data_IF_815693896200
#
_entry.id   IF_815693896200
#
_cell.length_a   1.000
_cell.length_b   1.000
_cell.length_c   1.000
_cell.angle_alpha   90.00
_cell.angle_beta   90.00
_cell.angle_gamma   90.00
#
_symmetry.space_group_name_H-M   'P 1'
#
loop_
_entity.id
_entity.type
_entity.pdbx_description
1 polymer ?
#
# COMPACT_ATOMS: atom_id res chain seq x y z
N UNK A 1 35.77 28.57 27.96
CA UNK A 1 37.32 29.17 27.18
C UNK A 1 38.45 28.14 27.62
N UNK A 2 39.69 28.14 27.14
CA UNK A 2 40.37 27.35 27.13
C UNK A 2 41.02 27.02 28.56
N UNK A 3 41.84 25.94 28.60
CA UNK A 3 42.95 24.61 28.23
C UNK A 3 43.83 24.80 28.75
N UNK A 4 44.26 23.18 28.90
CA UNK A 4 45.81 23.50 29.03
C UNK A 4 45.94 21.52 29.75
N UNK A 5 46.76 20.70 28.96
CA UNK A 5 46.93 19.85 29.28
C UNK A 5 48.91 19.58 29.54
N UNK A 6 49.14 18.90 30.73
CA UNK A 6 50.35 18.74 31.02
C UNK A 6 49.92 17.32 31.75
N UNK A 7 50.28 16.23 31.03
CA UNK A 7 51.81 15.72 30.90
C UNK A 7 52.16 14.04 32.39
N UNK A 8 52.06 13.26 32.26
CA UNK A 8 52.76 11.64 33.02
C UNK A 8 53.59 11.41 32.13
N UNK A 9 55.68 11.67 32.32
CA UNK A 9 56.10 10.21 31.94
C UNK A 9 55.99 9.54 32.30
N UNK A 10 56.27 7.99 31.76
CA UNK A 10 57.15 7.62 32.55
C UNK A 10 58.76 6.70 31.64
N UNK A 11 59.69 7.14 32.07
CA UNK A 11 60.89 6.75 31.60
C UNK A 11 61.28 5.53 32.71
N UNK A 12 61.51 4.63 31.27
CA UNK A 12 62.93 3.30 31.61
C UNK A 12 63.81 3.67 30.84
N UNK A 13 64.65 4.23 31.26
CA UNK A 13 66.30 3.79 30.67
C UNK A 13 67.40 2.84 31.17
N UNK A 14 67.74 1.92 30.38
CA UNK A 14 69.10 1.62 30.74
C UNK A 14 70.05 1.44 29.87
N UNK A 15 71.33 1.60 29.76
CA UNK A 15 72.38 1.38 28.78
C UNK A 15 73.17 0.04 28.49
N UNK A 16 73.43 -0.52 27.68
CA UNK A 16 74.38 -0.77 27.55
C UNK A 16 75.82 -1.28 28.03
N UNK A 17 76.85 -1.89 26.92
CA UNK A 17 76.94 -2.38 25.91
C UNK A 17 77.35 -3.49 25.29
N UNK A 18 77.84 -4.26 24.53
CA UNK A 18 78.52 -3.88 22.56
C UNK A 18 78.40 -5.15 21.80
N UNK A 19 77.30 -4.23 20.59
CA UNK A 19 77.62 -5.40 19.61
C UNK A 19 76.60 -5.64 18.61
N UNK A 20 76.57 -5.71 17.53
CA UNK A 20 76.14 -5.73 16.15
C UNK A 20 74.67 -4.69 16.02
N UNK A 21 75.10 -3.60 15.04
CA UNK A 21 74.01 -3.13 14.45
C UNK A 21 72.87 -3.24 14.97
N UNK A 22 71.38 -3.10 14.84
CA UNK A 22 70.35 -3.30 14.54
C UNK A 22 70.27 -2.49 13.05
N UNK A 23 69.83 -3.68 12.46
CA UNK A 23 68.68 -3.49 11.15
C UNK A 23 67.21 -3.15 11.76
N UNK A 24 67.04 -1.50 11.44
CA UNK A 24 65.91 -1.43 11.67
C UNK A 24 64.80 -2.05 11.00
N UNK A 25 64.28 -3.45 11.25
CA UNK A 25 63.31 -4.00 10.66
C UNK A 25 62.03 -3.60 11.04
N UNK A 26 61.23 -2.95 10.94
CA UNK A 26 60.00 -2.29 11.22
C UNK A 26 58.87 -3.70 11.21
N UNK A 27 59.23 -4.33 12.46
CA UNK A 27 58.08 -5.71 12.78
C UNK A 27 57.07 -4.75 13.90
N UNK A 28 55.97 -5.16 13.62
CA UNK A 28 55.10 -4.88 14.46
C UNK A 28 54.41 -3.03 14.61
N UNK A 29 53.77 -3.25 12.99
CA UNK A 29 52.81 -2.26 12.71
C UNK A 29 51.51 -3.43 12.79
N UNK A 30 50.81 -3.94 13.65
CA UNK A 30 49.69 -4.30 13.48
C UNK A 30 48.85 -3.40 13.40
N UNK A 31 48.26 -3.03 12.00
CA UNK A 31 46.73 -2.13 11.64
C UNK A 31 45.82 -2.91 12.21
N UNK A 32 45.88 -1.93 13.44
CA UNK A 32 44.04 -2.59 14.03
C UNK A 32 43.11 -1.96 13.11
N UNK A 33 42.29 -3.26 13.13
CA UNK A 33 40.33 -3.21 12.08
C UNK A 33 40.51 -2.02 13.57
N UNK A 34 39.23 -0.77 12.90
CA UNK A 34 38.40 0.03 13.56
C UNK A 34 37.13 -1.07 13.61
N UNK A 35 36.93 -1.87 12.72
CA UNK A 35 35.80 -2.31 12.18
C UNK A 35 35.70 -3.30 11.02
N UNK A 36 34.86 -4.34 11.13
CA UNK A 36 34.59 -5.16 9.99
C UNK A 36 32.73 -5.22 10.04
N UNK A 37 32.08 -4.91 8.97
CA UNK A 37 30.69 -4.97 8.46
C UNK A 37 30.54 -5.61 7.49
N UNK A 38 29.59 -6.99 8.07
CA UNK A 38 28.99 -8.32 6.76
C UNK A 38 27.58 -7.41 6.14
N UNK A 39 27.32 -7.17 5.09
CA UNK A 39 26.40 -6.34 4.32
C UNK A 39 25.96 -6.91 3.24
N UNK A 40 24.68 -7.64 3.11
CA UNK A 40 23.51 -6.58 3.68
C UNK A 40 22.87 -7.38 4.89
N UNK A 41 22.81 -7.22 6.01
CA UNK A 41 21.97 -7.41 7.54
C UNK A 41 21.13 -6.23 7.83
N UNK A 42 19.86 -7.03 7.82
CA UNK A 42 19.81 -8.17 7.70
C UNK A 42 18.97 -8.46 6.08
N UNK A 43 19.03 -10.01 6.03
CA UNK A 43 18.76 -10.50 4.19
C UNK A 43 17.96 -11.52 4.74
N UNK A 44 16.53 -11.90 3.51
CA UNK A 44 16.17 -12.72 3.56
C UNK A 44 15.75 -13.45 2.26
N UNK A 45 16.00 -14.65 1.82
CA UNK A 45 16.07 -15.50 0.67
C UNK A 45 15.66 -16.31 0.41
N UNK A 46 15.01 -17.10 -0.88
CA UNK A 46 13.72 -18.54 -0.58
C UNK A 46 14.63 -19.29 -0.36
N UNK A 47 14.27 -20.70 -0.84
CA UNK A 47 15.12 -21.97 -0.28
C UNK A 47 15.61 -22.13 -1.89
N UNK A 48 16.64 -22.67 -1.93
CA UNK A 48 17.44 -22.71 -3.24
C UNK A 48 17.98 -21.01 -3.97
N UNK A 49 17.34 -19.83 -3.47
CA UNK A 49 18.24 -18.71 -3.72
C UNK A 49 18.95 -18.78 -3.00
N UNK A 50 20.14 -17.69 -3.61
CA UNK A 50 21.97 -17.43 -3.42
C UNK A 50 21.79 -15.78 -2.77
N UNK A 51 22.48 -15.36 -1.99
CA UNK A 51 22.30 -13.57 -1.73
C UNK A 51 23.84 -13.62 -1.21
N UNK A 52 24.67 -12.96 -1.68
CA UNK A 52 25.87 -12.52 -2.05
C UNK A 52 26.28 -11.54 -0.72
N UNK A 53 26.88 -12.03 0.69
CA UNK A 53 27.42 -10.95 1.07
C UNK A 53 28.45 -10.53 1.48
N UNK A 54 28.81 -9.42 1.51
CA UNK A 54 30.21 -8.62 1.60
C UNK A 54 30.83 -8.30 3.39
N UNK A 55 32.47 -8.68 2.96
CA UNK A 55 32.45 -8.33 4.44
C UNK A 55 33.67 -7.11 4.02
N UNK A 56 32.90 -5.76 4.38
CA UNK A 56 33.63 -4.68 3.88
C UNK A 56 34.56 -4.40 4.89
N UNK A 57 35.77 -4.41 4.00
CA UNK A 57 37.43 -4.41 4.99
C UNK A 57 38.20 -3.26 4.21
N UNK A 58 39.00 -2.29 4.66
CA UNK A 58 39.76 -1.14 4.58
C UNK A 58 41.09 -1.69 3.86
N UNK A 59 41.84 -2.96 4.41
CA UNK A 59 42.75 -3.66 4.05
C UNK A 59 43.10 -5.20 2.96
N UNK A 60 43.61 -5.01 2.31
CA UNK A 60 43.86 -6.59 1.37
C UNK A 60 44.85 -7.40 1.74
N UNK A 61 45.31 -7.63 2.92
CA UNK A 61 46.31 -8.77 3.72
C UNK A 61 46.17 -9.84 4.58
N UNK A 62 44.75 -10.23 4.31
CA UNK A 62 43.41 -11.09 5.27
C UNK A 62 42.97 -11.84 4.43
N UNK A 63 42.24 -12.85 5.72
CA UNK A 63 41.24 -14.04 4.37
C UNK A 63 40.22 -13.75 5.34
N UNK A 64 38.62 -14.25 5.24
CA UNK A 64 37.78 -13.66 5.85
C UNK A 64 37.36 -15.78 5.57
N UNK A 65 36.88 -16.15 7.09
CA UNK A 65 36.20 -17.52 7.01
C UNK A 65 34.67 -17.26 7.64
N UNK A 66 33.25 -17.31 6.49
CA UNK A 66 32.77 -17.63 7.21
C UNK A 66 32.27 -18.74 7.81
N UNK A 67 31.43 -18.68 8.86
CA UNK A 67 30.35 -19.36 9.48
C UNK A 67 28.84 -19.11 9.71
N UNK A 68 28.27 -20.46 9.94
CA UNK A 68 26.62 -20.44 10.05
C UNK A 68 25.82 -20.84 11.28
N UNK A 69 25.13 -20.36 12.06
CA UNK A 69 24.45 -20.90 12.81
C UNK A 69 22.54 -20.57 13.18
N UNK A 70 22.01 -22.04 13.27
CA UNK A 70 21.86 -23.22 12.75
C UNK A 70 22.21 -23.48 11.59
N UNK A 71 23.12 -24.38 11.06
CA UNK A 71 23.61 -24.93 9.79
C UNK A 71 22.28 -25.52 8.91
N UNK A 72 21.36 -25.56 9.61
CA UNK A 72 20.11 -26.60 8.61
C UNK A 72 19.36 -25.38 7.33
N UNK A 73 19.51 -24.65 7.78
CA UNK A 73 18.68 -23.82 6.77
C UNK A 73 19.27 -22.66 5.91
N UNK A 74 20.79 -22.58 5.88
CA UNK A 74 20.83 -21.94 4.83
C UNK A 74 22.70 -22.85 4.21
N UNK A 75 23.37 -22.64 3.38
CA UNK A 75 25.01 -22.83 2.98
C UNK A 75 25.83 -21.18 2.79
N UNK A 76 26.97 -21.65 3.01
CA UNK A 76 27.74 -20.33 3.10
C UNK A 76 29.00 -20.48 1.88
N UNK A 77 29.45 -20.01 1.32
CA UNK A 77 30.99 -19.93 0.79
C UNK A 77 32.02 -19.77 1.45
N UNK A 78 33.21 -20.57 1.67
CA UNK A 78 33.88 -20.50 2.84
C UNK A 78 35.48 -21.20 2.88
N UNK A 79 36.48 -20.73 2.65
CA UNK A 79 36.89 -19.34 2.72
C UNK A 79 36.79 -18.09 1.80
N UNK A 80 37.29 -17.13 1.67
CA UNK A 80 37.45 -15.95 1.33
C UNK A 80 38.64 -15.36 1.44
N UNK A 81 39.39 -15.33 0.40
CA UNK A 81 41.15 -15.51 0.03
C UNK A 81 41.41 -13.68 -0.74
N UNK A 82 40.44 -13.08 -1.60
CA UNK A 82 40.74 -12.41 -2.10
C UNK A 82 39.76 -10.85 -2.32
N UNK A 83 40.11 -9.43 -2.60
CA UNK A 83 39.56 -8.44 -2.57
C UNK A 83 38.22 -8.31 -3.12
N UNK A 84 36.97 -8.21 -3.64
CA UNK A 84 36.57 -7.99 -2.07
C UNK A 84 35.92 -9.19 -1.27
N UNK A 85 36.05 -9.35 -0.04
CA UNK A 85 35.78 -10.54 0.53
C UNK A 85 34.18 -10.77 0.83
N UNK A 86 34.12 -12.29 0.22
CA UNK A 86 32.68 -12.41 -0.74
C UNK A 86 32.14 -13.49 0.40
N UNK A 87 30.96 -13.99 0.24
CA UNK A 87 30.49 -15.18 0.12
C UNK A 87 28.91 -15.57 0.16
N UNK A 88 29.07 -16.24 -0.73
CA UNK A 88 27.13 -16.92 -1.40
C UNK A 88 26.67 -17.39 -0.34
N UNK A 89 25.20 -16.88 0.40
CA UNK A 89 24.95 -17.52 1.31
C UNK A 89 23.64 -18.15 0.40
N UNK A 90 23.53 -19.79 0.17
CA UNK A 90 22.04 -20.49 -0.47
C UNK A 90 20.66 -20.92 0.69
N UNK A 91 19.76 -20.50 -0.02
CA UNK A 91 18.88 -20.58 0.76
C UNK A 91 18.41 -22.33 1.10
N UNK A 92 17.99 -23.58 2.30
CA UNK A 92 18.03 -25.01 2.00
C UNK A 92 16.66 -25.25 2.90
N UNK A 93 16.46 -24.37 3.45
CA UNK A 93 14.99 -24.80 4.31
C UNK A 93 14.59 -23.40 5.17
N UNK A 94 13.17 -23.87 5.26
CA UNK A 94 12.81 -22.37 6.46
C UNK A 94 13.11 -22.17 7.87
N UNK A 95 13.62 -21.13 7.96
CA UNK A 95 14.34 -20.83 9.68
C UNK A 95 15.37 -20.01 9.50
N UNK A 96 15.33 -19.00 10.52
CA UNK A 96 16.53 -18.16 10.63
C UNK A 96 17.48 -18.43 10.68
N UNK A 97 19.34 -17.98 9.98
CA UNK A 97 20.62 -18.36 10.71
C UNK A 97 21.33 -17.48 10.47
N UNK A 98 22.02 -16.95 11.75
CA UNK A 98 22.66 -15.96 11.68
C UNK A 98 24.61 -16.97 11.03
N UNK A 99 24.95 -15.91 9.96
CA UNK A 99 26.28 -16.01 9.02
C UNK A 99 26.94 -14.94 9.72
N UNK A 100 28.35 -15.34 10.46
CA UNK A 100 29.58 -14.81 10.72
C UNK A 100 30.81 -14.88 9.74
N UNK A 101 31.01 -13.64 9.70
CA UNK A 101 32.35 -13.31 8.84
C UNK A 101 33.61 -13.03 9.86
N UNK A 102 34.04 -13.89 10.11
CA UNK A 102 35.84 -14.34 10.93
C UNK A 102 36.96 -13.71 9.98
N UNK A 103 37.31 -12.31 10.48
CA UNK A 103 38.48 -12.00 9.66
C UNK A 103 39.98 -12.09 10.12
N UNK A 104 40.81 -13.24 10.05
CA UNK A 104 41.84 -13.25 10.06
C UNK A 104 43.36 -12.72 9.55
N UNK A 105 44.32 -12.65 10.27
CA UNK A 105 45.92 -12.57 9.99
C UNK A 105 46.20 -13.92 9.67
N UNK A 106 47.55 -13.15 8.44
CA UNK A 106 48.60 -14.47 7.78
C UNK A 106 49.32 -14.42 8.82
N UNK A 107 49.29 -14.40 10.26
CA UNK A 107 50.40 -14.54 11.18
C UNK A 107 50.30 -16.23 11.06
N UNK A 108 51.46 -16.64 11.75
CA UNK A 108 51.48 -17.89 12.50
C UNK A 108 51.64 -18.11 13.55
N UNK A 109 50.61 -18.40 14.29
CA UNK A 109 49.14 -18.97 14.22
C UNK A 109 48.76 -17.19 13.86
N UNK A 110 47.34 -18.08 12.49
CA UNK A 110 46.43 -17.18 12.24
C UNK A 110 45.31 -16.51 13.82
N UNK A 111 45.80 -14.69 13.96
CA UNK A 111 44.85 -14.12 14.69
C UNK A 111 43.64 -13.36 14.26
N UNK A 112 42.28 -13.77 15.53
CA UNK A 112 41.28 -13.23 14.75
C UNK A 112 41.38 -11.64 15.01
N UNK A 113 40.49 -10.41 13.82
CA UNK A 113 40.95 -9.37 14.20
C UNK A 113 39.89 -8.65 14.15
N UNK A 114 39.00 -9.26 13.55
CA UNK A 114 37.63 -8.57 13.72
C UNK A 114 36.29 -9.81 13.43
N UNK A 115 35.25 -10.24 13.88
CA UNK A 115 33.87 -10.43 13.53
C UNK A 115 32.73 -9.94 13.26
N UNK A 116 32.35 -10.05 12.31
CA UNK A 116 30.39 -9.77 12.54
C UNK A 116 29.55 -10.67 12.02
N UNK A 117 28.45 -10.39 12.23
CA UNK A 117 27.05 -11.09 12.06
C UNK A 117 26.21 -10.61 11.52
N UNK A 118 25.41 -11.38 9.94
CA UNK A 118 24.44 -10.99 9.24
C UNK A 118 23.36 -11.86 9.97
N UNK A 119 21.82 -11.28 10.04
CA UNK A 119 20.99 -12.39 10.10
C UNK A 119 20.55 -12.38 8.74
N UNK A 120 19.91 -13.84 8.33
CA UNK A 120 19.95 -14.41 7.36
C UNK A 120 18.19 -15.64 7.45
N UNK A 121 17.13 -14.58 7.03
CA UNK A 121 15.79 -15.39 7.35
C UNK A 121 15.74 -16.18 5.90
N UNK A 122 16.08 -17.60 5.65
CA UNK A 122 15.51 -18.43 4.52
C UNK A 122 13.94 -18.89 5.14
N UNK A 123 13.24 -18.63 3.79
CA UNK A 123 11.68 -18.82 4.01
C UNK A 123 11.28 -19.01 2.49
N UNK A 124 9.79 -19.41 2.32
CA UNK A 124 9.29 -18.98 1.16
C UNK A 124 8.81 -17.77 1.40
N UNK A 125 9.13 -16.93 0.57
CA UNK A 125 8.66 -15.59 0.15
C UNK A 125 7.28 -15.50 -0.60
N UNK A 126 6.80 -15.41 1.12
CA UNK A 126 4.92 -15.16 0.66
C UNK A 126 5.41 -13.92 -0.48
N UNK A 127 5.44 -13.79 -1.19
CA UNK A 127 5.16 -13.03 -3.03
C UNK A 127 5.09 -11.67 -2.10
N UNK A 128 5.83 -10.96 -2.00
CA UNK A 128 5.65 -9.78 -0.98
C UNK A 128 4.48 -8.65 -1.68
N UNK A 129 3.33 -8.85 -0.51
CA UNK A 129 2.38 -8.68 -0.66
C UNK A 129 1.60 -7.91 -1.20
N UNK A 130 1.97 -7.19 -1.58
CA UNK A 130 1.34 -5.51 -2.53
C UNK A 130 0.49 -5.15 -1.84
N UNK A 131 0.14 -3.94 -1.86
CA UNK A 131 -1.26 -4.02 -1.41
C UNK A 131 -1.94 -3.75 -2.69
N UNK A 132 -3.28 -4.46 -2.44
CA UNK A 132 -4.33 -4.75 -3.65
C UNK A 132 -5.56 -4.50 -3.21
N UNK A 133 -6.18 -4.21 -4.36
CA UNK A 133 -7.94 -3.82 -4.03
C UNK A 133 -8.92 -4.62 -4.95
N UNK A 134 -9.98 -5.12 -4.50
CA UNK A 134 -10.81 -6.24 -5.35
C UNK A 134 -12.07 -5.53 -5.43
N UNK A 135 -13.25 -5.66 -6.53
CA UNK A 135 -14.33 -5.50 -5.98
C UNK A 135 -15.02 -6.76 -6.46
N UNK A 136 -16.43 -6.69 -5.83
CA UNK A 136 -17.67 -7.81 -5.79
C UNK A 136 -18.99 -7.28 -6.41
N UNK A 137 -19.03 -8.07 -8.08
CA UNK A 137 -20.22 -8.30 -8.29
C UNK A 137 -19.96 -6.78 -9.37
N UNK A 138 -19.99 -6.04 -8.59
CA UNK A 138 -19.70 -4.23 -9.39
C UNK A 138 -18.69 -4.43 -10.96
N UNK A 139 -19.22 -3.50 -11.90
CA UNK A 139 -18.38 -3.49 -12.81
C UNK A 139 -17.35 -1.49 -12.67
N UNK A 140 -16.42 -2.03 -13.15
CA UNK A 140 -14.67 -1.26 -12.84
C UNK A 140 -15.06 -0.15 -14.84
N UNK A 141 -14.65 0.80 -13.97
CA UNK A 141 -14.69 1.75 -15.36
C UNK A 141 -13.58 3.02 -15.43
N UNK A 142 -12.93 3.60 -15.91
CA UNK A 142 -11.32 4.48 -16.37
C UNK A 142 -11.68 5.34 -17.18
N UNK A 143 -11.95 6.31 -17.26
CA UNK A 143 -12.16 7.23 -19.07
C UNK A 143 -9.93 7.58 -19.31
N UNK A 144 -9.51 6.95 -18.29
CA UNK A 144 -7.79 7.98 -19.18
C UNK A 144 -7.84 7.02 -20.53
N UNK A 145 -7.32 7.76 -21.26
CA UNK A 145 -6.61 7.27 -22.42
C UNK A 145 -5.33 7.06 -22.73
N UNK A 146 -4.35 7.27 -21.86
CA UNK A 146 -2.81 7.26 -21.73
C UNK A 146 -2.18 6.56 -20.80
N UNK A 147 -0.54 6.56 -20.92
CA UNK A 147 -0.55 5.64 -19.13
C UNK A 147 -0.25 4.23 -18.75
N UNK A 148 -0.46 3.69 -17.16
CA UNK A 148 -1.29 3.25 -16.85
C UNK A 148 -2.35 3.83 -16.41
N UNK A 149 -3.42 3.28 -16.89
CA UNK A 149 -5.10 3.68 -15.92
C UNK A 149 -5.82 2.90 -15.29
N UNK A 150 -5.02 1.69 -14.96
CA UNK A 150 -5.21 0.69 -13.63
C UNK A 150 -4.54 -0.16 -13.18
N UNK A 151 -4.56 -0.73 -12.30
CA UNK A 151 -3.49 -1.19 -11.67
C UNK A 151 -3.84 -1.84 -10.29
N UNK A 152 -3.48 -3.23 -10.22
CA UNK A 152 -3.79 -3.74 -8.97
C UNK A 152 -2.93 -4.96 -8.83
N UNK A 153 -2.13 -5.42 -7.86
CA UNK A 153 -0.71 -6.72 -7.51
C UNK A 153 -1.68 -7.78 -7.26
N UNK A 154 -2.20 -8.26 -7.64
CA UNK A 154 -3.00 -9.65 -6.68
C UNK A 154 -2.18 -10.27 -6.34
N UNK A 155 -2.58 -11.87 -5.80
CA UNK A 155 -2.78 -12.74 -5.34
C UNK A 155 -2.55 -13.33 -6.56
N UNK A 156 -2.23 -14.70 -6.62
CA UNK A 156 -2.02 -15.82 -7.24
C UNK A 156 -3.51 -16.42 -7.17
N UNK A 157 -4.25 -16.42 -8.85
CA UNK A 157 -5.90 -16.97 -8.69
C UNK A 157 -6.87 -16.02 -8.51
N UNK A 158 -6.40 -15.29 -7.72
CA UNK A 158 -7.91 -14.07 -7.09
C UNK A 158 -8.21 -13.24 -8.75
N UNK A 159 -8.80 -12.66 -8.56
CA UNK A 159 -10.00 -11.99 -9.16
C UNK A 159 -9.93 -10.15 -9.18
N UNK A 160 -9.66 -9.40 -9.82
CA UNK A 160 -10.13 -7.94 -9.83
C UNK A 160 -11.43 -7.49 -9.47
N UNK A 161 -12.17 -8.30 -10.47
CA UNK A 161 -13.72 -8.35 -10.19
C UNK A 161 -14.24 -9.42 -9.69
N UNK A 162 -14.38 -10.08 -8.24
CA UNK A 162 -14.75 -11.04 -8.22
C UNK A 162 -16.70 -11.06 -8.10
N UNK A 163 -17.00 -11.98 -8.74
CA UNK A 163 -18.44 -12.41 -9.14
C UNK A 163 -19.43 -12.85 -7.65
N UNK A 164 -20.12 -12.59 -7.53
CA UNK A 164 -21.45 -12.43 -6.48
C UNK A 164 -21.47 -14.38 -6.67
N UNK A 165 -21.86 -14.92 -5.83
CA UNK A 165 -22.08 -16.66 -5.86
C UNK A 165 -23.68 -16.76 -6.54
N UNK A 166 -23.37 -17.15 -7.82
CA UNK A 166 -24.84 -17.45 -8.76
C UNK A 166 -24.70 -16.38 -9.57
N UNK A 167 -24.06 -14.98 -9.49
CA UNK A 167 -24.03 -13.86 -10.44
C UNK A 167 -23.03 -13.65 -11.29
N UNK A 168 -23.40 -13.17 -12.44
CA UNK A 168 -22.35 -13.02 -13.49
C UNK A 168 -21.30 -12.13 -12.51
N UNK A 169 -20.25 -12.25 -13.34
CA UNK A 169 -18.84 -11.18 -13.23
C UNK A 169 -19.54 -9.91 -14.05
N UNK A 170 -18.61 -9.28 -13.43
CA UNK A 170 -18.62 -7.34 -13.48
C UNK A 170 -17.91 -7.18 -14.78
N UNK A 171 -18.41 -6.24 -15.87
CA UNK A 171 -16.96 -5.67 -17.05
C UNK A 171 -16.39 -4.82 -16.45
N UNK A 172 -14.68 -5.19 -16.74
CA UNK A 172 -13.83 -4.07 -16.57
C UNK A 172 -13.90 -2.75 -18.20
N UNK A 173 -14.19 -1.79 -17.82
CA UNK A 173 -14.34 -1.05 -19.20
C UNK A 173 -13.24 -0.15 -19.05
N UNK A 174 -12.56 0.29 -19.88
CA UNK A 174 -11.75 1.68 -19.60
C UNK A 174 -11.08 2.34 -21.31
N UNK A 175 -11.22 3.47 -21.05
CA UNK A 175 -10.59 4.24 -21.99
C UNK A 175 -9.76 4.40 -23.49
N UNK A 176 -8.41 4.11 -22.54
CA UNK A 176 -7.43 3.46 -23.21
C UNK A 176 -6.06 3.17 -22.25
N UNK A 177 -4.94 3.57 -22.96
CA UNK A 177 -3.54 3.28 -22.14
C UNK A 177 -3.95 1.48 -21.88
N UNK A 178 -3.04 1.58 -20.53
CA UNK A 178 -2.85 -0.21 -20.10
C UNK A 178 -3.29 -0.31 -18.83
N UNK A 179 -3.98 -1.80 -18.77
CA UNK A 179 -4.43 -2.13 -17.49
C UNK A 179 -3.46 -2.57 -16.87
N UNK A 180 -3.02 -2.70 -15.71
CA UNK A 180 -1.74 -3.67 -15.59
C UNK A 180 -2.34 -4.62 -13.84
N UNK A 181 -2.18 -5.92 -14.79
CA UNK A 181 -2.90 -6.67 -13.57
C UNK A 181 -1.33 -8.02 -13.29
N UNK A 182 -1.25 -7.99 -12.02
CA UNK A 182 -0.25 -9.16 -11.74
C UNK A 182 -0.70 -10.08 -10.73
N UNK A 183 0.03 -11.22 -11.23
CA UNK A 183 -0.88 -12.38 -10.35
C UNK A 183 -2.39 -13.22 -10.53
N UNK A 184 -3.33 -11.86 -10.31
CA UNK A 184 -4.35 -12.01 -10.98
C UNK A 184 -5.16 -12.03 -12.16
N UNK A 185 -6.24 -12.31 -12.67
CA UNK A 185 -6.78 -11.99 -14.00
C UNK A 185 -8.43 -10.67 -13.65
N UNK A 186 -9.20 -10.39 -14.28
CA UNK A 186 -9.65 -9.53 -14.11
C UNK A 186 -11.05 -9.58 -13.71
N UNK A 187 -11.50 -10.99 -14.15
CA UNK A 187 -12.86 -11.33 -13.64
C UNK A 187 -12.69 -13.04 -13.82
N UNK A 188 -13.80 -13.76 -13.26
CA UNK A 188 -14.10 -15.19 -14.10
C UNK A 188 -14.04 -15.24 -15.13
N UNK A 189 -14.99 -14.68 -15.90
CA UNK A 189 -15.23 -14.47 -16.96
C UNK A 189 -14.49 -13.51 -18.20
N UNK A 190 -13.01 -12.82 -17.49
CA UNK A 190 -12.62 -12.18 -18.51
C UNK A 190 -12.98 -10.94 -18.70
N UNK A 191 -14.23 -10.84 -18.40
CA UNK A 191 -14.66 -9.68 -19.70
C UNK A 191 -13.95 -7.86 -19.02
N UNK A 192 -13.82 -7.57 -20.29
CA UNK A 192 -13.04 -6.26 -20.46
C UNK A 192 -13.25 -5.84 -21.86
N UNK A 193 -13.65 -4.66 -21.79
CA UNK A 193 -14.12 -3.35 -22.92
C UNK A 193 -13.10 -2.64 -22.84
N UNK A 194 -12.43 -1.99 -24.14
CA UNK A 194 -12.09 -0.69 -24.33
C UNK A 194 -13.07 0.38 -24.83
N UNK A 195 -13.75 1.05 -24.15
CA UNK A 195 -14.76 1.87 -24.42
C UNK A 195 -14.60 3.40 -23.38
N UNK A 196 -15.11 4.71 -24.17
CA UNK A 196 -15.47 5.82 -23.44
C UNK A 196 -16.32 6.02 -22.83
N UNK A 197 -17.07 6.69 -21.49
CA UNK A 197 -18.23 7.10 -21.29
C UNK A 197 -18.45 8.42 -22.37
N UNK A 198 -19.92 8.16 -22.71
CA UNK A 198 -20.29 9.65 -23.57
C UNK A 198 -21.14 9.66 -23.17
N UNK A 199 -21.62 9.07 -21.78
CA UNK A 199 -23.34 9.87 -21.35
C UNK A 199 -22.98 11.09 -20.62
N UNK A 200 -23.63 11.52 -20.00
CA UNK A 200 -24.03 12.80 -19.21
C UNK A 200 -23.19 13.29 -17.89
N UNK A 201 -21.92 13.80 -18.45
CA UNK A 201 -21.52 14.29 -16.39
C UNK A 201 -21.97 14.33 -14.70
N UNK A 202 -22.50 13.07 -14.23
CA UNK A 202 -23.01 13.16 -13.14
C UNK A 202 -22.13 13.53 -12.34
N UNK A 203 -21.66 14.94 -12.27
CA UNK A 203 -21.00 15.37 -11.40
C UNK A 203 -21.76 16.28 -9.47
N UNK A 204 -21.25 16.70 -8.77
CA UNK A 204 -21.71 17.89 -8.12
C UNK A 204 -22.88 18.91 -8.60
N UNK A 205 -22.35 19.08 -9.34
CA UNK A 205 -23.10 20.53 -10.45
C UNK A 205 -24.11 19.76 -11.01
N UNK A 206 -24.21 18.97 -11.57
CA UNK A 206 -25.37 17.93 -12.15
C UNK A 206 -26.61 17.71 -10.70
N UNK A 207 -25.86 16.66 -9.81
CA UNK A 207 -26.97 16.68 -9.40
C UNK A 207 -27.11 17.91 -7.80
N UNK A 208 -26.62 18.83 -8.29
CA UNK A 208 -27.07 20.00 -7.04
C UNK A 208 -27.98 20.52 -7.97
N UNK A 209 -28.22 20.89 -9.10
CA UNK A 209 -29.16 21.09 -10.05
C UNK A 209 -30.46 20.43 -10.15
N UNK A 210 -30.55 18.98 -9.71
CA UNK A 210 -31.56 18.04 -10.36
C UNK A 210 -32.69 17.87 -8.69
N UNK A 211 -31.04 18.47 -7.63
CA UNK A 211 -31.95 18.07 -6.50
C UNK A 211 -32.95 19.34 -5.84
N UNK A 212 -32.43 20.66 -6.15
CA UNK A 212 -32.44 22.06 -6.14
C UNK A 212 -31.76 22.76 -5.18
N UNK A 213 -30.76 22.13 -4.76
CA UNK A 213 -29.42 23.25 -4.43
C UNK A 213 -29.10 24.14 -4.92
N UNK A 214 -29.13 25.67 -3.73
CA UNK A 214 -29.36 26.98 -4.88
C UNK A 214 -28.04 27.36 -4.83
N UNK A 215 -27.69 27.82 -6.29
CA UNK A 215 -26.12 28.08 -7.04
C UNK A 215 -25.65 29.48 -6.09
N UNK A 216 -26.43 30.05 -5.00
CA UNK A 216 -25.83 31.27 -4.02
C UNK A 216 -26.64 31.04 -2.98
N UNK A 217 -25.89 31.34 -1.57
CA UNK A 217 -27.03 31.56 -0.63
C UNK A 217 -27.43 30.27 -0.28
N UNK A 218 -26.90 29.00 -0.51
CA UNK A 218 -27.94 28.07 0.14
C UNK A 218 -27.76 28.15 1.59
N UNK A 219 -28.26 27.30 2.51
CA UNK A 219 -27.99 27.25 3.63
C UNK A 219 -27.63 26.10 4.07
N UNK A 220 -26.49 25.98 5.43
CA UNK A 220 -26.07 24.99 5.61
C UNK A 220 -26.75 24.36 6.49
N UNK A 221 -26.87 23.58 6.82
CA UNK A 221 -27.69 22.22 8.00
C UNK A 221 -26.82 22.16 8.81
N UNK A 222 -25.11 22.37 8.88
CA UNK A 222 -24.64 22.63 10.07
C UNK A 222 -23.79 23.33 10.36
N UNK A 223 -23.42 23.85 11.49
CA UNK A 223 -22.96 25.30 12.17
C UNK A 223 -21.34 25.08 11.87
N UNK A 224 -20.44 24.48 11.78
CA UNK A 224 -19.19 23.66 11.87
C UNK A 224 -18.81 22.33 10.79
N UNK A 225 -17.79 22.28 10.76
CA UNK A 225 -17.26 21.55 9.65
C UNK A 225 -17.78 19.40 9.66
N UNK A 226 -17.51 19.48 11.01
CA UNK A 226 -17.83 17.83 11.39
C UNK A 226 -19.24 17.77 11.66
N UNK A 227 -20.07 16.80 10.88
CA UNK A 227 -21.36 16.63 10.39
C UNK A 227 -21.93 15.71 11.50
N UNK A 228 -22.35 16.06 11.95
CA UNK A 228 -23.75 15.51 13.08
C UNK A 228 -24.88 14.63 12.13
N UNK A 229 -24.87 13.08 12.00
CA UNK A 229 -26.35 12.22 11.28
C UNK A 229 -27.37 13.17 11.74
N UNK A 230 -28.18 13.89 10.86
CA UNK A 230 -29.23 14.87 11.19
C UNK A 230 -30.50 13.65 11.69
N UNK A 231 -31.42 13.87 12.67
CA UNK A 231 -32.90 13.28 12.45
C UNK A 231 -33.38 13.07 11.39
N UNK A 232 -33.90 11.69 10.41
CA UNK A 232 -34.29 11.74 9.81
C UNK A 232 -35.95 12.12 9.50
N UNK A 233 -35.82 12.95 7.84
CA UNK A 233 -37.12 13.93 7.80
C UNK A 233 -37.43 13.58 6.42
N UNK A 234 -38.65 12.53 5.94
CA UNK A 234 -38.79 12.26 4.86
C UNK A 234 -39.09 13.64 3.66
N UNK A 235 -39.84 14.88 4.13
CA UNK A 235 -39.39 15.92 3.24
C UNK A 235 -38.18 16.60 2.98
N UNK A 236 -37.48 16.50 3.65
CA UNK A 236 -35.91 17.05 3.63
C UNK A 236 -35.56 16.23 2.28
N UNK A 237 -35.05 16.80 1.19
CA UNK A 237 -35.25 15.94 -0.09
C UNK A 237 -33.35 15.59 -0.45
N UNK A 238 -32.88 17.04 0.57
CA UNK A 238 -31.31 16.77 0.55
C UNK A 238 -30.50 17.63 1.85
N UNK A 239 -29.17 17.63 2.11
CA UNK A 239 -28.75 18.10 3.39
C UNK A 239 -27.31 18.78 2.93
N UNK A 240 -27.18 20.20 3.27
CA UNK A 240 -26.29 20.96 2.36
C UNK A 240 -25.05 21.50 3.72
N UNK A 241 -23.86 20.89 3.22
CA UNK A 241 -22.50 21.66 3.63
C UNK A 241 -21.42 22.38 2.77
N UNK A 242 -20.76 23.26 3.33
CA UNK A 242 -20.15 24.10 2.94
C UNK A 242 -18.79 24.77 4.28
N UNK A 243 -18.14 23.97 3.69
CA UNK A 243 -16.90 23.57 5.41
C UNK A 243 -16.47 24.57 5.11
N UNK A 244 -15.79 25.41 6.19
CA UNK A 244 -14.41 25.93 5.94
C UNK A 244 -12.77 25.69 6.04
N UNK A 245 -13.03 24.62 6.24
CA UNK A 245 -11.63 23.56 6.02
C UNK A 245 -12.39 22.77 5.41
N UNK A 246 -12.13 21.22 5.78
CA UNK A 246 -12.49 19.51 5.29
C UNK A 246 -13.44 20.09 6.03
N UNK A 247 -15.09 19.37 5.45
CA UNK A 247 -16.00 18.33 6.50
C UNK A 247 -15.36 16.94 6.86
N UNK A 248 -16.19 16.37 8.05
CA UNK A 248 -15.66 15.66 8.73
C UNK A 248 -16.92 14.79 8.99
N UNK A 249 -16.91 13.47 9.54
CA UNK A 249 -18.31 12.88 10.40
C UNK A 249 -17.99 13.03 12.19
N UNK A 250 -18.71 13.91 12.50
CA UNK A 250 -18.69 13.93 13.81
C UNK A 250 -19.12 12.77 15.17
N UNK A 251 -19.10 11.48 14.49
CA UNK A 251 -19.60 9.99 14.73
C UNK A 251 -20.07 9.10 13.88
N UNK A 252 -19.91 7.88 14.33
CA UNK A 252 -20.67 6.62 13.19
C UNK A 252 -21.77 7.11 12.56
N UNK A 253 -22.08 7.17 11.64
CA UNK A 253 -23.26 7.21 10.84
C UNK A 253 -24.02 5.69 10.98
N UNK A 254 -24.96 5.81 11.41
CA UNK A 254 -26.37 4.57 11.03
C UNK A 254 -27.38 4.99 10.23
N UNK A 255 -27.53 4.66 9.38
CA UNK A 255 -28.69 4.91 8.32
C UNK A 255 -30.02 3.83 8.30
N UNK A 256 -30.82 3.70 8.90
CA UNK A 256 -32.29 2.62 9.23
C UNK A 256 -32.62 2.29 7.63
N UNK A 257 -33.15 1.09 8.00
CA UNK A 257 -34.32 1.33 6.71
C UNK A 257 -35.44 2.16 6.35
N UNK A 258 -35.73 1.84 5.13
CA UNK A 258 -36.46 4.01 5.29
C UNK A 258 -36.17 4.82 4.79
N UNK A 259 -34.46 4.66 5.82
CA UNK A 259 -34.37 6.27 5.58
C UNK A 259 -33.54 6.86 4.30
N UNK A 260 -33.57 7.87 4.00
CA UNK A 260 -32.85 8.36 2.67
C UNK A 260 -32.30 9.77 2.86
N UNK A 261 -31.12 9.51 2.98
CA UNK A 261 -30.04 10.71 2.81
C UNK A 261 -28.98 11.30 1.64
N UNK A 262 -29.36 12.43 1.18
CA UNK A 262 -28.18 13.36 0.30
C UNK A 262 -27.72 14.04 1.04
N UNK A 263 -26.23 14.16 1.26
CA UNK A 263 -25.23 15.39 1.52
C UNK A 263 -24.28 16.08 0.44
N UNK A 264 -24.55 17.36 0.12
CA UNK A 264 -23.75 17.64 -0.74
C UNK A 264 -23.21 18.13 0.24
N UNK A 265 -21.71 18.79 -0.19
CA UNK A 265 -20.70 19.38 0.51
C UNK A 265 -19.35 19.70 -0.68
N UNK A 266 -19.92 21.06 -0.49
CA UNK A 266 -19.14 22.48 -1.29
C UNK A 266 -17.81 22.46 -0.76
N UNK A 267 -17.15 21.38 -1.31
CA UNK A 267 -15.46 21.55 -0.27
C UNK A 267 -15.00 20.17 -0.39
N UNK A 268 -14.29 19.91 0.16
CA UNK A 268 -13.37 18.33 0.54
C UNK A 268 -14.51 18.02 1.71
N UNK A 269 -14.48 16.62 1.81
CA UNK A 269 -14.95 15.36 2.94
C UNK A 269 -13.78 13.93 3.23
N UNK A 270 -13.44 14.42 4.79
CA UNK A 270 -13.02 13.68 5.39
C UNK A 270 -14.00 12.58 5.53
N UNK A 271 -13.71 11.27 5.47
CA UNK A 271 -14.61 10.19 5.95
C UNK A 271 -13.57 9.31 7.21
N UNK A 272 -13.69 9.97 8.72
CA UNK A 272 -13.07 9.47 9.60
C UNK A 272 -14.04 8.82 10.94
N UNK A 273 -15.38 8.31 9.99
CA UNK A 273 -16.02 7.85 10.45
C UNK A 273 -16.76 6.35 10.26
N UNK A 274 -16.78 5.31 10.26
CA UNK A 274 -17.77 3.94 10.03
C UNK A 274 -18.98 4.66 9.36
N UNK A 275 -19.67 4.34 8.17
CA UNK A 275 -20.86 4.68 7.68
C UNK A 275 -21.73 3.10 7.92
N UNK A 276 -22.80 2.95 8.30
CA UNK A 276 -23.86 2.11 8.48
C UNK A 276 -24.73 2.06 7.52
N UNK A 277 -25.40 1.71 6.39
CA UNK A 277 -26.98 2.01 5.86
C UNK A 277 -27.44 0.27 5.40
N UNK A 278 -28.38 -0.04 6.59
CA UNK A 278 -29.36 -1.00 6.53
C UNK A 278 -29.63 -1.47 5.08
N UNK A 279 -30.35 -2.54 4.60
CA UNK A 279 -30.84 -2.91 3.29
C UNK A 279 -32.30 -2.10 3.35
N UNK A 280 -32.58 -1.50 2.73
CA UNK A 280 -34.41 -0.41 2.23
C UNK A 280 -33.05 1.05 2.46
N UNK A 281 -32.24 1.36 3.02
CA UNK A 281 -31.88 2.68 3.48
C UNK A 281 -31.17 3.62 2.31
N UNK A 282 -30.88 4.49 2.56
CA UNK A 282 -30.34 5.19 1.48
C UNK A 282 -29.25 6.11 2.10
N UNK A 283 -27.56 6.48 1.46
CA UNK A 283 -26.86 7.74 1.98
C UNK A 283 -25.96 7.85 0.48
N UNK A 284 -26.36 9.00 0.33
CA UNK A 284 -24.97 9.75 -0.51
C UNK A 284 -24.97 10.96 -0.31
N UNK A 285 -23.08 10.76 -0.50
CA UNK A 285 -22.48 11.82 -0.27
C UNK A 285 -22.09 12.89 -2.07
N UNK A 286 -21.90 13.61 -1.79
CA UNK A 286 -22.01 14.04 -3.13
C UNK A 286 -20.95 15.56 -3.34
N UNK A 287 -20.21 15.37 -3.51
CA UNK A 287 -18.93 16.39 -2.88
C UNK A 287 -18.31 17.33 -3.90
N UNK A 288 -18.12 18.37 -3.74
CA UNK A 288 -17.56 19.69 -5.12
C UNK A 288 -15.82 19.54 -4.87
N UNK A 289 -15.20 18.74 -3.91
CA UNK A 289 -14.02 18.88 -4.26
C UNK A 289 -13.23 17.22 -4.15
N UNK A 290 -12.67 17.05 -3.35
CA UNK A 290 -11.76 15.32 -2.76
C UNK A 290 -12.53 14.92 -2.00
N UNK A 291 -12.88 13.42 -1.90
CA UNK A 291 -12.88 12.49 -0.63
C UNK A 291 -11.78 11.73 -0.34
N UNK A 292 -11.56 12.35 0.86
CA UNK A 292 -10.46 11.16 1.46
C UNK A 292 -10.90 10.15 3.02
N UNK A 293 -10.56 9.09 2.94
CA UNK A 293 -10.64 8.30 3.52
C UNK A 293 -9.77 7.72 4.57
N UNK A 294 -9.76 8.15 6.00
CA UNK A 294 -9.10 7.92 7.55
C UNK A 294 -8.60 6.41 7.78
N UNK A 295 -7.12 6.30 7.76
CA UNK A 295 -6.95 4.53 8.12
C UNK A 295 -7.74 4.03 9.13
N UNK A 296 -8.06 4.77 9.98
CA UNK A 296 -9.08 3.96 11.20
C UNK A 296 -10.49 3.71 10.54
N UNK A 297 -11.17 3.86 9.65
CA UNK A 297 -12.33 4.07 9.27
C UNK A 297 -11.94 2.16 8.60
N UNK A 298 -12.66 1.18 8.93
CA UNK A 298 -12.62 0.11 8.26
C UNK A 298 -14.52 -0.56 7.53
N UNK A 299 -15.17 0.57 8.25
CA UNK A 299 -16.54 -0.36 6.86
C UNK A 299 -17.43 1.22 6.85
N UNK A 300 -17.79 1.06 5.12
CA UNK A 300 -18.42 2.57 4.61
C UNK A 300 -19.24 1.90 3.30
N UNK A 301 -20.77 2.61 3.86
CA UNK A 301 -22.23 2.14 3.35
C UNK A 301 -22.48 3.33 2.11
N UNK A 302 -22.82 3.29 1.12
CA UNK A 302 -23.80 4.17 0.12
C UNK A 302 -22.91 4.55 -1.17
N UNK A 303 -23.43 5.68 -1.82
CA UNK A 303 -23.31 6.68 -2.91
C UNK A 303 -22.11 7.50 -2.73
N UNK A 304 -21.01 7.07 -2.98
CA UNK A 304 -20.11 8.54 -2.81
C UNK A 304 -19.41 9.37 -4.51
N UNK A 305 -19.96 10.08 -4.22
CA UNK A 305 -19.78 10.98 -5.80
C UNK A 305 -18.68 12.05 -5.47
N UNK A 306 -17.74 12.19 -6.16
CA UNK A 306 -16.25 13.24 -6.10
C UNK A 306 -15.91 14.44 -7.22
N UNK A 307 -16.22 15.31 -7.30
CA UNK A 307 -15.37 16.06 -8.62
C UNK A 307 -13.74 15.49 -8.52
N UNK A 308 -13.64 15.91 -7.26
CA UNK A 308 -11.48 16.12 -7.21
C UNK A 308 -11.84 14.52 -7.12
N UNK A 309 -10.79 14.01 -5.88
CA UNK A 309 -10.47 12.50 -6.25
C UNK A 309 -11.06 12.01 -5.14
N UNK A 310 -10.59 10.50 -5.41
CA UNK A 310 -10.70 9.32 -4.35
C UNK A 310 -9.90 9.35 -3.45
N UNK A 311 -9.59 9.07 -2.26
CA UNK A 311 -8.53 8.37 -1.44
C UNK A 311 -8.38 8.15 -0.37
N UNK A 312 -7.76 6.91 -0.12
CA UNK A 312 -7.58 6.20 1.06
C UNK A 312 -6.18 6.94 1.80
N UNK A 313 -6.07 7.42 3.00
CA UNK A 313 -4.82 7.01 3.97
C UNK A 313 -4.12 5.65 4.02
N UNK A 314 -2.76 5.70 4.39
CA UNK A 314 -2.31 4.51 5.05
C UNK A 314 -1.63 4.79 5.94
N UNK A 315 -1.33 4.14 7.06
CA UNK A 315 -0.56 4.44 7.93
C UNK A 315 0.86 3.28 7.86
N UNK A 316 0.96 3.08 7.11
CA UNK A 316 1.83 1.46 6.91
C UNK A 316 3.35 1.78 7.16
N UNK A 317 4.01 1.80 7.51
CA UNK A 317 5.17 1.15 7.67
C UNK A 317 5.81 0.23 8.26
N UNK A 318 6.76 -0.35 7.21
CA UNK A 318 7.28 -1.82 6.90
C UNK A 318 7.48 -2.39 8.33
N UNK A 319 7.06 -3.55 8.34
CA UNK A 319 7.89 -4.12 9.90
C UNK A 319 7.00 -3.82 11.13
N UNK A 320 6.27 -2.59 11.29
CA UNK A 320 5.98 -1.46 12.73
C UNK A 320 4.72 -1.72 12.32
N UNK A 321 3.82 -0.89 11.56
CA UNK A 321 2.31 -0.60 11.85
C UNK A 321 1.52 -1.07 10.29
N UNK A 322 0.94 -1.84 10.43
CA UNK A 322 -0.14 -2.18 9.24
C UNK A 322 -1.44 -0.99 9.23
N UNK A 323 -1.82 -1.31 7.60
CA UNK A 323 -3.34 -0.99 7.74
C UNK A 323 -4.39 -1.90 8.41
N UNK A 324 -5.68 -1.21 8.78
CA UNK A 324 -6.59 -1.97 8.67
C UNK A 324 -7.09 -2.02 7.29
N UNK A 325 -7.94 -3.19 7.25
CA UNK A 325 -9.01 -3.59 5.92
C UNK A 325 -10.30 -2.48 5.71
N UNK A 326 -10.07 -1.89 4.41
CA UNK A 326 -11.67 -1.18 4.19
C UNK A 326 -12.55 -1.76 3.33
N UNK A 327 -13.74 -1.73 3.85
CA UNK A 327 -14.98 -2.72 3.03
C UNK A 327 -15.68 -1.25 2.91
N UNK A 328 -16.19 -1.52 1.43
CA UNK A 328 -16.96 -0.13 0.70
C UNK A 328 -18.18 -1.07 0.82
N UNK A 329 -19.47 -0.64 1.17
CA UNK A 329 -20.58 -1.10 0.53
C UNK A 329 -21.37 0.24 0.10
N UNK A 330 -21.94 -0.53 -1.94
CA UNK A 330 -22.57 0.41 -2.21
C UNK A 330 -21.28 1.16 -3.77
N UNK A 331 -20.76 2.04 -4.13
CA UNK A 331 -20.65 2.85 -5.21
C UNK A 331 -19.59 3.69 -5.00
N UNK A 332 -18.17 4.05 -5.44
CA UNK A 332 -17.47 5.24 -5.58
C UNK A 332 -17.23 5.59 -7.25
N UNK A 333 -17.62 7.11 -7.19
CA UNK A 333 -17.78 7.26 -8.59
C UNK A 333 -16.65 8.65 -8.25
N UNK A 334 -15.82 8.70 -8.93
CA UNK A 334 -14.73 10.26 -9.26
C UNK A 334 -14.85 10.85 -10.73
N UNK A 335 -14.82 12.48 -10.71
CA UNK A 335 -14.24 13.01 -12.03
C UNK A 335 -12.40 12.86 -11.93
N UNK A 336 -12.01 13.09 -10.85
CA UNK A 336 -10.83 12.86 -10.77
C UNK A 336 -10.28 11.09 -11.04
N UNK A 337 -9.23 11.07 -9.66
CA UNK A 337 -8.25 9.81 -9.47
C UNK A 337 -9.26 8.95 -8.58
N UNK A 338 -9.17 7.65 -8.38
CA UNK A 338 -9.11 7.07 -7.48
C UNK A 338 -7.91 6.12 -6.61
N UNK A 339 -7.64 6.58 -6.33
CA UNK A 339 -5.68 6.11 -5.15
C UNK A 339 -6.14 5.52 -3.57
N UNK A 340 -5.86 3.97 -4.09
CA UNK A 340 -6.28 3.10 -2.67
C UNK A 340 -4.59 2.94 -2.47
N UNK A 341 -4.23 3.21 -1.19
CA UNK A 341 -3.01 3.06 -0.69
C UNK A 341 -2.71 2.27 0.31
N UNK A 342 -3.86 1.80 0.80
CA UNK A 342 -3.91 1.15 2.52
C UNK A 342 -2.67 -0.46 1.93
N UNK A 343 -2.21 -0.60 3.01
CA UNK A 343 -1.20 -2.00 3.42
C UNK A 343 -1.36 -2.48 4.43
N UNK A 344 -2.00 -3.99 4.65
CA UNK A 344 -2.00 -4.59 5.76
C UNK A 344 -1.02 -5.27 5.86
N UNK A 345 -0.06 -5.04 5.26
CA UNK A 345 1.30 -6.18 5.52
C UNK A 345 1.43 -7.74 4.35
N UNK A 346 2.62 -7.78 4.85
CA UNK A 346 2.51 -8.94 3.46
C UNK A 346 1.88 -10.17 3.98
N UNK A 347 2.06 -11.00 5.31
CA UNK A 347 0.62 -11.82 5.37
C UNK A 347 -0.31 -11.59 5.40
N UNK A 348 -0.93 -10.44 5.74
CA UNK A 348 -2.20 -10.18 5.30
C UNK A 348 -2.94 -9.84 4.00
N UNK A 349 -2.25 -9.22 3.41
CA UNK A 349 -2.29 -9.01 1.53
C UNK A 349 -1.91 -10.37 0.75
N UNK A 350 -1.30 -11.29 1.10
CA UNK A 350 -1.29 -11.83 0.28
C UNK A 350 -2.82 -12.88 0.26
N UNK A 351 -3.90 -12.76 1.39
CA UNK A 351 -4.81 -13.38 1.15
C UNK A 351 -6.35 -12.77 1.31
N UNK A 352 -5.91 -11.36 1.54
CA UNK A 352 -7.20 -10.67 1.72
C UNK A 352 -6.71 -9.01 0.53
N UNK A 353 -7.69 -8.72 -0.11
CA UNK A 353 -7.22 -7.36 -0.29
C UNK A 353 -7.46 -6.06 0.60
N UNK A 354 -6.93 -5.29 0.42
CA UNK A 354 -6.91 -4.04 1.65
C UNK A 354 -7.87 -3.00 1.25
N UNK A 355 -8.07 -3.10 0.21
CA UNK A 355 -9.93 -2.21 0.21
C UNK A 355 -10.53 -3.12 -0.84
N UNK A 356 -11.76 -3.62 -0.16
CA UNK A 356 -12.77 -4.11 -1.21
C UNK A 356 -14.49 -3.35 -1.13
N UNK A 357 -14.72 -3.07 -2.78
CA UNK A 357 -15.61 -2.69 -2.83
C UNK A 357 -16.62 -3.55 -3.24
N UNK A 358 -17.75 -3.58 -2.48
CA UNK A 358 -18.72 -4.82 -2.72
C UNK A 358 -20.32 -4.14 -3.63
N UNK A 359 -20.31 -4.31 -4.66
CA UNK A 359 -21.78 -3.43 -4.99
C UNK A 359 -22.75 -3.75 -4.53
N UNK A 360 -23.66 -2.82 -4.57
CA UNK A 360 -25.04 -3.02 -3.62
C UNK A 360 -26.19 -2.17 -4.90
N UNK A 361 -26.65 -3.13 -4.85
CA UNK A 361 -28.13 -2.58 -6.47
C UNK A 361 -29.06 -2.46 -5.82
N UNK A 362 -29.57 -2.22 -4.10
CA UNK A 362 -30.48 -2.21 -3.60
C UNK A 362 -30.46 -0.53 -3.22
N UNK A 363 -29.07 0.34 -2.89
CA UNK A 363 -29.07 1.61 -3.33
C UNK A 363 -30.24 2.73 -4.46
N UNK A 364 -29.89 1.82 -5.66
CA UNK A 364 -30.13 2.14 -7.07
C UNK A 364 -31.69 2.07 -6.64
N UNK A 365 -32.59 1.35 -6.32
CA UNK A 365 -33.74 1.04 -6.14
C UNK A 365 -34.12 2.35 -4.99
N UNK A 366 -33.32 2.33 -4.32
CA UNK A 366 -33.78 3.15 -2.88
C UNK A 366 -33.33 4.71 -3.15
N UNK A 367 -32.53 5.06 -4.08
CA UNK A 367 -32.27 6.09 -4.15
C UNK A 367 -33.37 7.15 -4.89
N UNK A 368 -33.40 8.39 -3.97
CA UNK A 368 -34.49 9.56 -4.23
C UNK A 368 -34.50 9.90 -5.61
N UNK A 369 -36.18 9.80 -5.89
CA UNK A 369 -36.21 9.74 -7.74
C UNK A 369 -35.99 11.21 -8.21
N UNK A 370 -35.73 12.20 -7.80
CA UNK A 370 -34.79 13.24 -8.00
C UNK A 370 -33.54 13.30 -8.12
N UNK A 371 -32.33 12.34 -8.14
CA UNK A 371 -31.27 11.79 -8.50
C UNK A 371 -31.41 10.92 -9.28
N UNK A 372 -32.31 9.67 -9.62
CA UNK A 372 -32.85 8.94 -10.95
C UNK A 372 -32.76 9.48 -12.44
N UNK A 373 -32.01 9.42 -13.09
CA UNK A 373 -32.08 9.83 -14.42
C UNK A 373 -32.97 9.20 -15.43
N UNK A 374 -33.65 9.30 -15.61
CA UNK A 374 -34.74 8.54 -16.97
C UNK A 374 -33.81 8.42 -18.32
N UNK A 375 -33.85 7.17 -19.22
CA UNK A 375 -33.41 7.30 -20.80
C UNK A 375 -34.20 6.64 -21.05
N UNK A 376 -34.36 7.10 -22.22
CA UNK A 376 -35.31 6.59 -22.96
C UNK A 376 -35.09 6.81 -24.44
N UNK A 377 -34.45 5.81 -24.86
CA UNK A 377 -33.98 5.15 -25.89
C UNK A 377 -35.40 4.95 -26.78
N UNK A 378 -35.80 5.56 -28.02
CA UNK A 378 -36.85 5.35 -29.14
C UNK A 378 -36.42 5.23 -30.57
N UNK A 379 -36.58 3.80 -30.93
CA UNK A 379 -35.73 2.97 -31.81
C UNK A 379 -36.80 2.68 -32.53
N UNK A 380 -37.34 3.30 -33.93
CA UNK A 380 -38.12 2.87 -34.83
C UNK A 380 -37.77 1.48 -35.11
N UNK A 381 -38.18 0.41 -35.09
CA UNK A 381 -38.59 -0.84 -35.35
C UNK A 381 -39.53 -0.59 -37.14
N UNK A 382 -38.58 -1.47 -38.06
CA UNK A 382 -38.74 -1.24 -39.53
C UNK A 382 -40.22 -2.09 -39.64
N UNK A 383 -41.21 -1.59 -40.48
CA UNK A 383 -42.83 -2.30 -40.63
C UNK A 383 -42.48 -3.35 -40.68
N UNK A 384 -42.76 -4.61 -40.44
CA UNK A 384 -42.35 -6.19 -40.55
C UNK A 384 -43.72 -6.28 -41.60
N UNK A 385 -43.06 -6.99 -42.72
CA UNK A 385 -44.15 -7.45 -43.47
C UNK A 385 -44.76 -8.51 -43.24
N UNK A 386 -45.92 -8.51 -42.56
CA UNK A 386 -46.27 -9.78 -41.86
C UNK A 386 -46.51 -10.87 -43.85
N UNK A 387 -46.07 -11.69 -43.69
CA UNK A 387 -45.91 -12.73 -44.68
C UNK A 387 -46.99 -12.80 -45.39
N UNK A 388 -47.70 -12.93 -46.87
CA UNK A 388 -48.39 -13.45 -47.75
C UNK A 388 -47.77 -15.38 -47.80
#
# INVERSE_FOLDING_TARGET
MAGTEYEVRVIFITFDPPGLLPVCINSDRIDYLSSCELTPDPTTIEVGETQLLTTNLVANTWYVSYTRAPTAYATVTTPDNALPYRTTVTGVADGTTLVTGNVYTYATPPVLACSDTATVTVGTVVVSANPWWQTIGGSIHTQRTTGTVLRSRLPAGEYLIKRVTGGTSGLLSYGGGTVVLVGGTVSQDGWKAKSLYTGKTMNYAYFAKNMGVATSGQAKDWAGDAMTKPAYNANKVFYYQDPVGTASLAAVWNVANGQKYVVFVNGDLEIDQNINVAPGGFLAFIVSGEITVDPAVTYMEGLFVSNGNFSTISKYVAGVTNDSRLLVEGSVITWGSIDLNRNLGDAANATLPAEQVTYRPDLLTNMPDRMKSFALEWKEVPAGTFGE
#
